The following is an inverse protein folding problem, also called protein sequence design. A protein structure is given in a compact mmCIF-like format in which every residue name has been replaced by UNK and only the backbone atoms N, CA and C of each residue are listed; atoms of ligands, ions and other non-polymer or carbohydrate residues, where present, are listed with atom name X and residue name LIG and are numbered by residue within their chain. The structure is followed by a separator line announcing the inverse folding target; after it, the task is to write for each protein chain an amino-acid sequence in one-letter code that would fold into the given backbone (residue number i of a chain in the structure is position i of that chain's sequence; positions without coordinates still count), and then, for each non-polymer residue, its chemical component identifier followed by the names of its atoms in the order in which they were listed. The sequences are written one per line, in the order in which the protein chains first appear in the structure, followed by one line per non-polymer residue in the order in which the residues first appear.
data_IF_233258930290
#
_entry.id   IF_233258930290
#
_cell.length_a   1.000
_cell.length_b   1.000
_cell.length_c   1.000
_cell.angle_alpha   90.00
_cell.angle_beta   90.00
_cell.angle_gamma   90.00
#
_symmetry.space_group_name_H-M   'P 1'
#
loop_
_entity.id
_entity.type
_entity.pdbx_description
1 polymer ?
#
# COMPACT_ATOMS: atom_id res chain seq x y z
N UNK A 1 10.44 5.59 32.14
CA UNK A 1 11.27 6.25 32.46
C UNK A 1 10.86 7.55 32.51
N UNK A 2 10.48 8.87 33.54
CA UNK A 2 10.59 10.13 33.61
C UNK A 2 12.02 10.88 32.89
N UNK A 3 11.28 11.51 32.15
CA UNK A 3 12.37 12.72 31.27
C UNK A 3 11.88 14.07 31.52
N UNK A 4 13.04 14.91 31.75
CA UNK A 4 13.30 16.63 31.94
C UNK A 4 12.48 16.85 30.70
N UNK A 5 11.54 17.95 30.83
CA UNK A 5 10.76 18.49 29.52
C UNK A 5 11.94 19.52 28.63
N UNK A 6 12.85 19.62 28.75
CA UNK A 6 14.02 20.37 27.93
C UNK A 6 14.69 18.55 27.30
N UNK A 7 15.26 17.66 27.93
CA UNK A 7 15.64 16.74 27.21
C UNK A 7 14.76 16.41 26.18
N UNK A 8 13.39 15.92 26.73
CA UNK A 8 12.53 15.38 26.18
C UNK A 8 11.36 16.04 24.77
N UNK A 9 12.14 17.14 24.67
CA UNK A 9 11.44 18.01 23.70
C UNK A 9 13.04 17.48 22.51
N UNK A 10 14.21 17.34 23.34
CA UNK A 10 14.93 17.40 21.89
C UNK A 10 15.20 16.12 21.46
N UNK A 11 14.66 14.78 22.23
CA UNK A 11 14.07 13.47 21.77
C UNK A 11 12.86 13.03 20.95
N UNK A 12 12.27 14.48 20.68
CA UNK A 12 10.93 14.35 19.97
C UNK A 12 10.80 15.31 18.68
N UNK A 13 10.60 14.68 17.62
CA UNK A 13 10.95 14.80 16.16
C UNK A 13 9.59 16.00 15.43
N UNK A 14 8.57 16.22 16.75
CA UNK A 14 7.43 17.21 16.53
C UNK A 14 7.57 18.16 17.64
N UNK A 15 7.09 19.30 17.06
CA UNK A 15 6.89 20.53 18.02
C UNK A 15 6.07 20.65 18.82
N UNK A 16 4.54 19.71 18.81
CA UNK A 16 4.11 19.85 19.88
C UNK A 16 4.19 18.54 20.58
N UNK A 17 4.70 17.60 20.99
CA UNK A 17 5.09 16.69 21.61
C UNK A 17 4.09 16.21 22.87
N UNK A 18 3.53 15.01 22.79
CA UNK A 18 2.45 14.80 23.58
C UNK A 18 2.78 14.04 24.68
N UNK A 19 3.81 14.07 25.40
CA UNK A 19 4.59 13.77 26.55
C UNK A 19 5.04 12.39 27.22
N UNK A 20 5.00 11.99 25.53
CA UNK A 20 4.45 10.13 25.69
C UNK A 20 5.65 10.08 24.62
N UNK A 21 6.68 9.50 24.54
CA UNK A 21 7.53 8.90 23.40
C UNK A 21 8.25 7.16 23.72
N UNK A 22 7.56 6.58 22.95
CA UNK A 22 7.45 4.59 22.87
C UNK A 22 8.88 4.09 22.09
N UNK A 23 9.51 3.34 22.57
CA UNK A 23 10.07 2.82 21.84
C UNK A 23 9.99 1.51 21.31
N UNK A 24 9.76 0.78 20.19
CA UNK A 24 8.91 -0.03 19.71
C UNK A 24 10.20 -1.26 18.76
N UNK A 25 9.74 -2.30 18.88
CA UNK A 25 10.61 -3.14 17.90
C UNK A 25 9.58 -3.26 16.87
N UNK A 26 10.26 -3.26 15.83
CA UNK A 26 9.36 -3.12 14.32
C UNK A 26 9.08 -4.69 14.05
N UNK A 27 7.94 -5.02 13.79
CA UNK A 27 7.22 -6.01 13.51
C UNK A 27 7.60 -6.67 12.86
N UNK A 28 7.79 -8.19 12.52
CA UNK A 28 8.19 -8.88 11.63
C UNK A 28 7.12 -10.26 11.40
N UNK A 29 6.93 -10.09 9.64
CA UNK A 29 5.68 -10.93 9.84
C UNK A 29 6.11 -12.37 8.53
N UNK A 30 5.45 -13.18 8.48
CA UNK A 30 6.26 -14.32 7.40
C UNK A 30 5.02 -14.19 6.31
N UNK A 31 5.71 -14.24 5.65
CA UNK A 31 5.00 -14.24 4.09
C UNK A 31 3.87 -14.96 3.87
N UNK A 32 4.31 -16.36 4.52
CA UNK A 32 3.48 -17.80 4.60
C UNK A 32 1.89 -17.68 5.69
N UNK A 33 2.16 -16.73 6.39
CA UNK A 33 0.90 -16.18 7.24
C UNK A 33 0.23 -15.79 6.09
N UNK A 34 0.42 -14.46 5.34
CA UNK A 34 -0.25 -13.71 4.89
C UNK A 34 -1.08 -14.95 3.80
N UNK A 35 -0.44 -15.82 3.14
CA UNK A 35 -0.57 -16.65 2.07
C UNK A 35 -1.51 -17.77 3.03
N UNK A 36 -1.79 -17.89 3.74
CA UNK A 36 -2.90 -18.60 4.36
C UNK A 36 -4.03 -18.24 4.27
N UNK A 37 -4.33 -16.89 3.85
CA UNK A 37 -5.85 -16.50 3.11
C UNK A 37 -6.23 -16.94 1.99
N UNK A 38 -7.59 -17.43 1.75
CA UNK A 38 -7.92 -17.50 0.92
C UNK A 38 -8.30 -16.72 -0.56
N UNK A 39 -8.48 -15.64 0.06
CA UNK A 39 -8.66 -14.31 -1.09
C UNK A 39 -7.87 -13.31 -0.65
N UNK A 40 -6.76 -13.35 -0.18
CA UNK A 40 -5.84 -12.38 -0.13
C UNK A 40 -6.11 -10.67 -0.80
N UNK A 41 -6.62 -9.70 -0.38
CA UNK A 41 -5.96 -8.39 -0.75
C UNK A 41 -4.87 -7.81 -0.94
N UNK A 42 -3.76 -8.04 -1.97
CA UNK A 42 -2.18 -7.28 -1.70
C UNK A 42 -2.71 -6.08 -2.13
N UNK A 43 -1.85 -5.25 -1.44
CA UNK A 43 -0.95 -3.66 -2.17
C UNK A 43 0.76 -3.92 -2.50
N UNK A 44 0.53 -3.07 -3.90
CA UNK A 44 1.67 -3.30 -4.12
C UNK A 44 2.77 -2.08 -4.48
N UNK A 45 3.25 -1.38 -3.87
CA UNK A 45 4.01 0.22 -4.09
C UNK A 45 5.18 0.26 -4.56
N UNK A 46 5.40 0.54 -6.12
CA UNK A 46 6.75 0.54 -6.54
C UNK A 46 6.52 2.19 -6.66
N UNK A 47 8.06 2.13 -5.81
CA UNK A 47 8.68 3.60 -5.89
C UNK A 47 7.78 4.63 -5.25
N UNK A 48 6.79 4.89 -4.76
CA UNK A 48 6.04 5.63 -3.84
C UNK A 48 6.91 6.39 -3.12
N UNK A 49 7.20 7.62 -3.14
CA UNK A 49 8.06 8.22 -2.51
C UNK A 49 7.38 9.31 -1.75
N UNK A 50 6.07 9.39 -1.19
CA UNK A 50 5.65 10.89 -0.16
C UNK A 50 5.20 9.62 0.76
N UNK A 51 5.48 10.66 1.97
CA UNK A 51 5.12 9.49 3.28
C UNK A 51 3.47 9.78 3.51
N UNK A 52 3.10 10.93 2.97
CA UNK A 52 1.44 10.59 3.31
C UNK A 52 0.65 9.59 2.07
N UNK A 53 1.02 9.76 1.30
CA UNK A 53 0.32 8.95 0.26
C UNK A 53 1.06 6.97 0.81
N UNK A 54 2.24 6.85 1.30
CA UNK A 54 2.42 5.70 1.79
C UNK A 54 1.73 5.16 3.01
N UNK A 55 1.67 5.91 4.21
CA UNK A 55 0.62 6.05 5.26
C UNK A 55 -0.59 6.12 5.08
N UNK A 56 -1.44 6.75 4.05
CA UNK A 56 -3.12 6.73 3.60
C UNK A 56 -3.16 5.84 3.27
N UNK A 57 -2.47 5.04 2.24
CA UNK A 57 -2.83 3.53 2.20
C UNK A 57 -2.92 2.23 2.97
N UNK A 58 -1.66 2.19 4.12
CA UNK A 58 -1.60 1.90 4.77
C UNK A 58 -2.92 1.45 5.87
N UNK A 59 -3.66 2.90 5.97
CA UNK A 59 -4.65 3.07 6.70
C UNK A 59 -5.54 2.60 6.15
N UNK A 60 -6.26 3.05 5.06
CA UNK A 60 -7.23 2.77 4.20
C UNK A 60 -7.37 1.21 3.89
N UNK A 61 -6.07 0.60 3.88
CA UNK A 61 -6.19 -0.55 3.47
C UNK A 61 -6.63 -1.52 4.62
N UNK A 62 -6.16 -1.12 5.86
CA UNK A 62 -6.80 -1.52 7.27
C UNK A 62 -7.95 -1.63 6.84
N UNK A 63 -9.05 -0.48 6.95
CA UNK A 63 -10.33 -0.15 7.02
C UNK A 63 -11.05 -0.84 5.78
N UNK A 64 -10.34 -1.61 4.39
CA UNK A 64 -10.94 -1.70 3.51
C UNK A 64 -10.39 -3.38 3.35
N UNK A 65 -10.06 -3.67 4.20
CA UNK A 65 -9.33 -5.77 4.66
C UNK A 65 -8.06 -5.96 3.10
N UNK A 66 -7.54 -5.01 3.51
CA UNK A 66 -6.20 -5.49 3.05
C UNK A 66 -5.17 -6.43 3.89
N UNK A 67 -4.93 -7.53 2.82
CA UNK A 67 -4.43 -8.82 4.26
C UNK A 67 -2.89 -8.11 4.19
N UNK A 68 -2.06 -7.74 3.37
CA UNK A 68 -0.26 -7.29 3.26
C UNK A 68 0.18 -6.09 2.13
N UNK A 69 0.85 -4.83 2.41
CA UNK A 69 1.62 -4.27 1.74
C UNK A 69 2.84 -4.76 1.62
N UNK A 70 3.08 -4.41 0.19
CA UNK A 70 4.32 -4.39 -0.51
C UNK A 70 4.98 -3.39 -0.79
N UNK A 71 6.19 -3.14 -0.94
CA UNK A 71 6.71 -2.40 -1.02
C UNK A 71 8.35 -2.60 -1.41
N UNK A 72 8.51 -1.63 -2.88
CA UNK A 72 10.23 -2.15 -3.44
C UNK A 72 11.17 -1.31 -2.49
N UNK A 73 12.18 -1.28 -2.32
CA UNK A 73 13.12 -0.79 -1.42
C UNK A 73 13.16 0.21 -1.68
N UNK A 74 12.55 0.86 -3.08
CA UNK A 74 12.98 2.19 -3.37
C UNK A 74 11.77 3.13 -3.00
N UNK A 75 10.85 2.66 -2.26
CA UNK A 75 9.65 3.59 -1.59
C UNK A 75 10.14 4.03 -0.39
N UNK A 76 9.46 5.18 0.27
CA UNK A 76 9.86 5.73 1.43
C UNK A 76 9.55 4.73 2.69
N UNK A 77 10.69 5.28 3.44
CA UNK A 77 11.07 3.89 4.93
C UNK A 77 9.40 4.09 5.51
N UNK A 78 9.06 2.81 5.60
CA UNK A 78 7.93 3.05 6.22
C UNK A 78 7.80 3.30 7.93
N UNK A 79 9.06 2.69 8.59
CA UNK A 79 9.57 3.20 9.61
C UNK A 79 9.57 5.09 10.17
N UNK A 80 9.62 5.90 8.33
CA UNK A 80 9.43 7.19 8.92
C UNK A 80 8.32 8.12 9.50
N UNK A 81 8.65 8.73 10.35
CA UNK A 81 7.76 9.26 11.34
C UNK A 81 6.86 9.91 10.67
N UNK A 82 6.38 10.33 9.14
CA UNK A 82 5.57 11.28 8.53
C UNK A 82 4.73 9.85 8.12
N UNK A 83 5.13 8.87 7.38
CA UNK A 83 4.21 7.35 7.45
C UNK A 83 3.64 7.47 8.54
N UNK A 84 4.30 6.73 9.66
CA UNK A 84 3.85 6.13 10.95
C UNK A 84 2.62 6.73 11.38
N UNK A 85 2.83 8.82 11.14
CA UNK A 85 1.60 9.14 11.66
C UNK A 85 0.59 9.20 10.96
N UNK A 86 0.78 9.10 9.69
CA UNK A 86 -0.16 9.24 8.97
C UNK A 86 -0.85 7.66 8.62
N UNK A 87 -0.72 6.37 9.08
CA UNK A 87 -1.24 5.46 9.42
C UNK A 87 -2.14 5.55 10.27
N UNK A 88 -2.07 6.21 10.98
CA UNK A 88 -3.15 6.27 12.50
C UNK A 88 -2.92 5.11 13.22
N UNK A 89 -1.57 4.19 13.33
CA UNK A 89 -1.44 3.24 13.92
C UNK A 89 -1.78 1.63 13.27
N UNK A 90 -2.41 1.75 11.73
CA UNK A 90 -2.85 0.61 11.32
C UNK A 90 -1.49 -0.12 11.17
N UNK A 91 -0.24 0.64 10.70
CA UNK A 91 1.02 0.17 10.27
C UNK A 91 1.46 -1.47 11.48
N UNK A 92 0.76 -1.27 12.27
CA UNK A 92 1.44 -2.05 13.51
C UNK A 92 0.79 -3.04 13.19
N UNK A 93 -0.40 -3.12 12.60
CA UNK A 93 -1.74 -4.36 12.54
C UNK A 93 -1.85 -4.65 10.94
N UNK A 94 -1.34 -4.17 9.96
CA UNK A 94 -1.04 -4.49 8.30
C UNK A 94 0.45 -4.96 8.33
N UNK A 95 0.76 -6.57 7.99
CA UNK A 95 1.62 -6.93 7.22
C UNK A 95 1.90 -6.16 6.33
N UNK A 96 3.75 -5.94 6.28
CA UNK A 96 4.09 -5.29 5.34
C UNK A 96 5.19 -6.15 5.01
N UNK A 97 6.16 -5.81 3.76
CA UNK A 97 7.35 -6.48 3.20
C UNK A 97 7.97 -5.80 1.75
N UNK A 98 9.04 -5.60 2.27
CA UNK A 98 10.21 -5.34 1.16
C UNK A 98 10.18 -5.84 0.54
N UNK A 99 10.36 -5.98 -1.21
CA UNK A 99 10.74 -7.04 -2.48
C UNK A 99 11.42 -5.90 -2.98
N UNK A 100 12.44 -6.73 -4.24
CA UNK A 100 13.27 -6.35 -4.87
C UNK A 100 12.60 -5.13 -5.80
N UNK A 101 11.61 -5.78 -6.55
CA UNK A 101 10.86 -5.25 -7.63
C UNK A 101 9.32 -6.46 -7.81
N UNK A 102 8.76 -5.67 -8.71
CA UNK A 102 7.34 -6.49 -8.76
C UNK A 102 7.48 -7.57 -9.32
N UNK A 103 8.48 -7.86 -10.09
CA UNK A 103 8.18 -9.33 -11.54
C UNK A 103 8.55 -10.52 -10.63
N UNK A 104 10.05 -10.41 -9.88
CA UNK A 104 10.50 -11.50 -8.80
C UNK A 104 8.92 -11.51 -7.53
N UNK A 105 8.18 -10.39 -6.83
CA UNK A 105 7.11 -10.43 -6.12
C UNK A 105 6.20 -11.52 -7.01
N UNK A 106 5.77 -11.18 -8.02
CA UNK A 106 5.00 -11.84 -8.76
C UNK A 106 5.34 -13.63 -8.93
N UNK A 107 6.47 -13.48 -9.28
CA UNK A 107 7.30 -15.15 -9.55
C UNK A 107 6.78 -15.55 -8.05
N UNK A 108 7.31 -14.94 -7.03
CA UNK A 108 7.11 -15.68 -5.97
C UNK A 108 5.52 -16.13 -5.11
N UNK A 109 4.91 -15.43 -5.76
CA UNK A 109 3.33 -15.61 -5.56
C UNK A 109 2.41 -16.55 -6.98
N UNK A 110 3.43 -17.20 -7.92
CA UNK A 110 2.98 -17.25 -9.14
C UNK A 110 2.47 -19.11 -8.39
N UNK A 111 1.06 -19.33 -8.70
CA UNK A 111 0.10 -20.75 -8.21
C UNK A 111 -0.46 -20.32 -7.06
N UNK A 112 -0.39 -19.31 -6.69
CA UNK A 112 -1.74 -19.08 -5.11
C UNK A 112 -2.81 -18.78 -5.69
N UNK A 113 -3.18 -18.46 -6.92
CA UNK A 113 -4.62 -17.73 -7.72
C UNK A 113 -4.88 -16.44 -7.21
N UNK A 114 -3.50 -15.56 -7.22
CA UNK A 114 -3.55 -13.64 -7.21
C UNK A 114 -3.59 -14.09 -8.45
N UNK A 115 -4.20 -12.69 -8.64
CA UNK A 115 -4.17 -11.96 -9.83
C UNK A 115 -3.70 -10.02 -9.74
N UNK A 116 -2.60 -10.26 -10.37
CA UNK A 116 -2.17 -8.55 -10.72
C UNK A 116 -2.67 -7.73 -10.99
N UNK A 117 -3.13 -6.71 -10.70
CA UNK A 117 -3.93 -5.46 -12.04
C UNK A 117 -2.97 -4.55 -11.51
N UNK A 118 -2.63 -3.87 -12.71
CA UNK A 118 -1.85 -2.35 -12.22
C UNK A 118 -2.63 -1.25 -12.55
N UNK A 119 -2.99 -0.10 -11.76
CA UNK A 119 -3.53 0.90 -12.13
C UNK A 119 -2.92 1.69 -12.89
N UNK A 120 -3.24 1.92 -14.51
CA UNK A 120 -2.52 2.60 -15.24
C UNK A 120 -3.63 3.29 -16.40
N UNK A 121 -2.99 4.48 -16.85
CA UNK A 121 -3.58 5.41 -17.96
C UNK A 121 -3.80 4.82 -19.48
N UNK A 122 -3.16 3.59 -19.83
CA UNK A 122 -3.57 2.66 -21.09
C UNK A 122 -4.01 1.61 -20.41
N UNK A 123 -5.00 1.58 -19.61
CA UNK A 123 -5.68 0.46 -19.06
C UNK A 123 -6.94 0.71 -19.64
N UNK A 124 -7.40 -0.46 -20.16
CA UNK A 124 -8.02 -1.11 -21.36
C UNK A 124 -9.76 -1.19 -20.70
N UNK A 125 -9.56 -1.62 -19.44
CA UNK A 125 -10.62 -2.17 -18.79
C UNK A 125 -10.70 -0.88 -17.73
N UNK A 126 -12.09 -1.14 -17.50
CA UNK A 126 -12.62 0.35 -16.08
C UNK A 126 -12.19 -0.38 -14.71
N UNK A 127 -11.75 -0.35 -13.99
CA UNK A 127 -11.76 -1.03 -12.61
C UNK A 127 -12.58 -1.60 -12.23
N UNK A 128 -14.29 -0.93 -12.38
CA UNK A 128 -15.27 -1.58 -11.57
C UNK A 128 -15.91 -2.69 -12.58
N UNK A 129 -15.21 -2.95 -13.76
CA UNK A 129 -15.75 -4.18 -14.64
C UNK A 129 -15.24 -5.23 -14.07
N UNK A 130 -13.96 -5.29 -14.07
CA UNK A 130 -13.36 -6.07 -13.39
C UNK A 130 -14.19 -7.04 -12.15
N UNK A 131 -13.31 -8.37 -12.06
CA UNK A 131 -13.81 -9.12 -11.19
C UNK A 131 -12.63 -9.38 -9.77
N UNK A 132 -12.90 -8.81 -8.51
CA UNK A 132 -12.00 -9.36 -7.49
C UNK A 132 -12.28 -10.28 -6.64
N UNK A 133 -12.92 -11.23 -6.95
CA UNK A 133 -13.78 -12.45 -6.20
C UNK A 133 -12.34 -12.76 -4.95
N UNK A 134 -11.45 -13.21 -6.13
CA UNK A 134 -10.87 -13.97 -5.80
C UNK A 134 -9.48 -13.23 -5.31
N UNK A 135 -8.04 -14.22 -5.02
CA UNK A 135 -6.98 -12.94 -4.32
C UNK A 135 -6.59 -12.46 -5.23
N UNK A 136 -6.25 -10.85 -4.56
CA UNK A 136 -6.33 -9.97 -5.46
C UNK A 136 -5.11 -9.09 -5.42
N UNK A 137 -4.20 -8.55 -6.22
CA UNK A 137 -2.82 -7.60 -6.25
C UNK A 137 -3.17 -6.40 -6.77
N UNK A 138 -2.99 -5.05 -6.24
CA UNK A 138 -3.14 -4.06 -6.78
C UNK A 138 -1.65 -3.38 -6.95
N UNK A 139 -1.03 -2.90 -8.18
CA UNK A 139 -0.25 -2.47 -8.42
C UNK A 139 -0.19 -0.61 -8.57
N UNK A 140 0.30 -0.02 -7.80
CA UNK A 140 0.52 1.36 -7.40
C UNK A 140 1.83 2.23 -7.76
N UNK A 141 2.13 2.98 -8.77
CA UNK A 141 3.44 3.25 -9.05
C UNK A 141 3.74 4.53 -8.31
N UNK A 142 4.68 5.10 -8.46
CA UNK A 142 5.23 6.24 -8.51
C UNK A 142 4.27 7.66 -8.25
N UNK A 143 3.71 8.48 -7.70
CA UNK A 143 3.14 9.78 -7.99
C UNK A 143 3.26 10.31 -9.20
N UNK A 144 4.57 10.46 -10.05
CA UNK A 144 4.87 11.61 -11.13
C UNK A 144 5.04 10.47 -12.34
N UNK A 145 5.57 9.62 -12.11
CA UNK A 145 6.29 8.58 -13.14
C UNK A 145 4.82 7.54 -13.66
N UNK A 146 4.61 7.08 -12.60
CA UNK A 146 3.51 5.98 -12.44
C UNK A 146 4.39 4.63 -12.07
N UNK A 147 3.69 3.03 -12.95
CA UNK A 147 3.98 1.75 -13.07
C UNK A 147 5.16 2.49 -13.91
N UNK A 148 6.77 1.91 -13.25
CA UNK A 148 7.66 1.13 -15.11
C UNK A 148 6.64 0.11 -15.98
N UNK A 149 7.14 0.06 -16.84
CA UNK A 149 7.08 -0.07 -18.07
C UNK A 149 6.94 -2.03 -17.85
N UNK A 150 8.08 -2.64 -16.92
CA UNK A 150 8.30 -3.52 -16.66
C UNK A 150 7.74 -4.73 -15.60
N UNK A 151 6.79 -3.22 -14.63
CA UNK A 151 6.10 -3.49 -13.39
C UNK A 151 4.20 -3.89 -14.38
N UNK A 152 4.45 -3.15 -15.10
CA UNK A 152 2.99 -2.70 -15.64
C UNK A 152 3.01 -4.30 -16.86
N UNK A 153 3.81 -4.83 -17.38
CA UNK A 153 3.94 -6.07 -18.27
C UNK A 153 3.75 -7.07 -17.04
N UNK A 154 3.98 -6.63 -16.19
CA UNK A 154 4.08 -8.13 -15.41
C UNK A 154 3.04 -8.18 -14.56
N UNK A 155 1.78 -7.20 -14.60
CA UNK A 155 0.28 -7.61 -15.06
C UNK A 155 -0.50 -8.16 -15.46
N UNK A 156 -1.30 -8.91 -14.90
CA UNK A 156 -2.75 -9.84 -15.83
C UNK A 156 -3.63 -8.87 -16.20
N UNK A 157 -3.50 -7.70 -15.83
CA UNK A 157 -4.71 -6.59 -15.91
C UNK A 157 -4.24 -5.39 -16.11
N UNK A 158 -4.15 -4.42 -17.15
CA UNK A 158 -4.38 -2.73 -16.70
C UNK A 158 -5.56 -2.28 -16.43
N UNK A 159 -5.35 -1.90 -15.61
CA UNK A 159 -7.19 -1.01 -15.53
C UNK A 159 -7.17 0.29 -15.00
N UNK A 160 -8.05 1.47 -15.40
CA UNK A 160 -7.97 2.79 -14.89
C UNK A 160 -9.34 2.79 -14.61
N UNK A 161 -9.11 3.79 -13.66
CA UNK A 161 -9.84 4.58 -12.55
C UNK A 161 -10.99 5.48 -13.78
N UNK A 162 -11.71 5.68 -14.75
CA UNK A 162 -12.36 6.53 -15.58
C UNK A 162 -12.50 8.31 -14.77
N UNK A 163 -11.58 9.24 -15.67
CA UNK A 163 -11.84 10.50 -15.45
C UNK A 163 -12.89 11.07 -16.19
N UNK A 164 -13.92 11.76 -15.10
CA UNK A 164 -14.82 12.88 -15.78
C UNK A 164 -14.73 14.01 -16.53
N UNK A 165 -13.44 14.53 -15.99
CA UNK A 165 -13.08 16.19 -16.01
C UNK A 165 -11.73 16.08 -16.93
N UNK A 166 -10.99 16.84 -16.46
CA UNK A 166 -9.43 17.29 -17.66
C UNK A 166 -8.30 17.05 -16.83
N UNK A 167 -8.48 16.26 -15.51
CA UNK A 167 -7.48 15.54 -14.79
C UNK A 167 -7.02 14.30 -15.34
N UNK A 168 -5.91 14.25 -15.51
CA UNK A 168 -5.32 12.78 -16.51
C UNK A 168 -4.88 12.07 -15.50
N UNK A 169 -5.00 12.03 -14.29
CA UNK A 169 -4.87 10.85 -13.01
C UNK A 169 -5.29 11.50 -11.71
N UNK A 170 -4.96 10.47 -11.02
CA UNK A 170 -5.79 10.98 -9.41
C UNK A 170 -3.85 10.80 -8.35
N UNK A 171 -4.13 11.05 -7.46
CA UNK A 171 -3.39 10.99 -6.25
C UNK A 171 -3.37 9.40 -6.16
N UNK A 172 -2.28 9.26 -5.75
CA UNK A 172 -1.68 7.58 -5.95
C UNK A 172 -2.01 7.05 -4.45
N UNK A 173 -2.64 7.47 -3.40
CA UNK A 173 -3.51 7.22 -2.43
C UNK A 173 -5.16 7.03 -2.50
N UNK A 174 -5.46 8.29 -3.16
CA UNK A 174 -6.81 8.34 -4.28
C UNK A 174 -7.11 7.20 -4.75
N UNK A 175 -6.53 6.78 -6.01
CA UNK A 175 -6.93 5.94 -6.71
C UNK A 175 -6.55 4.10 -6.20
N UNK A 176 -5.81 4.40 -4.88
CA UNK A 176 -6.02 3.05 -3.95
C UNK A 176 -6.78 2.83 -3.24
N UNK A 177 -7.19 3.49 -2.38
CA UNK A 177 -8.21 3.71 -2.08
C UNK A 177 -9.61 3.45 -2.59
N UNK A 178 -10.28 3.73 -3.84
CA UNK A 178 -11.07 3.52 -4.82
C UNK A 178 -10.75 1.95 -5.01
N UNK A 179 -10.10 1.47 -5.37
CA UNK A 179 -9.37 0.13 -5.94
C UNK A 179 -9.62 -1.08 -5.00
N UNK A 180 -8.97 -0.62 -3.67
CA UNK A 180 -9.32 -1.17 -2.06
C UNK A 180 -10.80 -1.20 -1.61
N UNK A 181 -11.77 -0.50 -1.93
CA UNK A 181 -13.03 -0.35 -1.69
C UNK A 181 -14.07 -1.06 -2.59
N UNK A 182 -13.46 -0.88 -4.03
CA UNK A 182 -14.45 -1.58 -4.65
C UNK A 182 -14.14 -3.37 -4.34
N UNK A 183 -13.04 -3.48 -4.16
CA UNK A 183 -12.84 -5.14 -3.59
C UNK A 183 -13.79 -5.47 -2.45
N UNK A 184 -13.33 -4.24 -1.16
CA UNK A 184 -14.61 -4.49 0.02
C UNK A 184 -15.89 -4.30 -0.25
N UNK A 185 -16.30 -3.50 -1.82
CA UNK A 185 -17.72 -3.72 -2.05
C UNK A 185 -18.16 -5.04 -2.82
N UNK A 186 -17.16 -5.36 -3.69
CA UNK A 186 -17.95 -6.98 -4.28
C UNK A 186 -18.11 -8.37 -3.20
N UNK A 187 -16.97 -8.23 -2.71
CA UNK A 187 -16.67 -9.31 -1.66
C UNK A 187 -17.72 -9.22 -0.44
N UNK A 188 -18.23 -7.97 -0.10
CA UNK A 188 -19.52 -8.15 1.21
C UNK A 188 -20.76 -8.34 0.37
N UNK A 189 -21.21 -8.95 -0.91
CA UNK A 189 -21.97 -9.26 -1.48
C UNK A 189 -22.92 -7.86 -1.79
#
# INVERSE_FOLDING_TARGET
EAVENGVFRQMCDTQTPQGILTVLRQPSYELEDLLKEEKPLLMVLEDLQDPGNAGTIIRTGEGAGVSGVFLTKTCVDITNPKVIRATMGSVYRIPFFYVEDVVSLKQKLQGRGIRFFAAHLQGKNSYDRESYEDGTAFLIGNEGKGLTDQAADAADCLIRIPMCGQVESLNAAMAAGILMYEVARQRRG
#
